data_IF_508943886713
#
_entry.id   IF_508943886713
#
_cell.length_a   1.000
_cell.length_b   1.000
_cell.length_c   1.000
_cell.angle_alpha   90.00
_cell.angle_beta   90.00
_cell.angle_gamma   90.00
#
_symmetry.space_group_name_H-M   'P 1'
#
loop_
_entity.id
_entity.type
_entity.pdbx_description
1 polymer ?
#
# COMPACT_ATOMS: atom_id res chain seq x y z
N UNK A 1 -11.03 -0.51 0.35
CA UNK A 1 -11.48 -1.79 -0.18
C UNK A 1 -11.31 -3.35 0.26
N UNK A 2 -10.06 -3.61 0.82
CA UNK A 2 -10.00 -4.46 1.63
C UNK A 2 -10.42 -4.58 2.88
N UNK A 3 -10.00 -3.24 3.66
CA UNK A 3 -10.37 -3.11 5.03
C UNK A 3 -11.98 -2.97 5.13
N UNK A 4 -12.55 -2.48 4.03
CA UNK A 4 -14.31 -2.48 4.61
C UNK A 4 -15.03 -3.82 3.76
N UNK A 5 -14.02 -4.51 3.78
CA UNK A 5 -14.84 -5.49 2.98
C UNK A 5 -14.14 -6.95 4.97
N UNK A 6 -13.32 -6.83 5.08
CA UNK A 6 -12.66 -7.34 6.31
C UNK A 6 -13.40 -7.60 7.45
N UNK A 7 -14.05 -6.21 8.29
CA UNK A 7 -14.46 -5.51 8.70
C UNK A 7 -16.11 -5.92 8.95
N UNK A 8 -16.45 -6.34 8.12
CA UNK A 8 -18.12 -7.00 8.08
C UNK A 8 -18.09 -9.02 8.09
N UNK A 9 -17.23 -9.03 7.99
CA UNK A 9 -16.78 -11.10 8.82
C UNK A 9 -17.45 -11.06 9.99
N UNK A 10 -16.73 -9.83 10.60
CA UNK A 10 -17.04 -9.89 11.99
C UNK A 10 -18.74 -10.02 12.30
N UNK A 11 -19.31 -10.77 13.38
CA UNK A 11 -20.64 -11.01 13.50
C UNK A 11 -20.96 -9.95 14.57
N UNK A 12 -21.62 -8.72 14.07
CA UNK A 12 -22.00 -7.14 14.52
C UNK A 12 -23.66 -7.60 14.51
N UNK A 13 -24.05 -7.55 16.19
CA UNK A 13 -25.38 -7.18 16.51
C UNK A 13 -25.99 -5.70 15.52
N UNK A 14 -27.68 -6.33 14.60
CA UNK A 14 -27.71 -5.51 13.78
C UNK A 14 -28.10 -3.90 14.88
N UNK A 15 -27.72 -3.86 15.80
CA UNK A 15 -28.31 -3.05 16.45
C UNK A 15 -27.55 -1.49 16.05
N UNK A 16 -27.76 0.02 16.96
CA UNK A 16 -26.80 0.65 16.81
C UNK A 16 -25.30 0.97 17.52
N UNK A 17 -25.76 0.57 18.95
CA UNK A 17 -24.92 -0.36 19.57
C UNK A 17 -23.74 -1.36 19.72
N UNK A 18 -24.12 -2.28 18.74
CA UNK A 18 -23.75 -3.15 18.04
C UNK A 18 -22.77 -2.64 17.23
N UNK A 19 -23.21 -1.64 16.29
CA UNK A 19 -22.14 -1.50 15.02
C UNK A 19 -21.39 -0.21 16.19
N UNK A 20 -21.58 0.44 16.86
CA UNK A 20 -20.83 1.55 17.21
C UNK A 20 -19.72 0.70 17.99
N UNK A 21 -20.02 -0.40 18.88
CA UNK A 21 -18.90 -1.36 19.38
C UNK A 21 -17.77 -1.82 18.21
N UNK A 22 -18.67 -1.94 17.17
CA UNK A 22 -17.54 -3.34 16.25
C UNK A 22 -16.83 -1.91 15.37
N UNK A 23 -17.41 -0.32 15.17
CA UNK A 23 -16.51 0.67 14.61
C UNK A 23 -15.45 0.73 15.52
N UNK A 24 -15.57 0.93 17.33
CA UNK A 24 -14.30 1.34 17.73
C UNK A 24 -13.37 -0.03 17.89
N UNK A 25 -13.91 -1.46 17.90
CA UNK A 25 -12.87 -2.05 17.91
C UNK A 25 -11.78 -1.93 16.35
N UNK A 26 -12.60 -2.14 15.63
CA UNK A 26 -11.88 -1.39 13.73
C UNK A 26 -11.41 -0.71 14.18
N UNK A 27 -11.30 0.69 14.99
CA UNK A 27 -10.51 1.64 14.44
C UNK A 27 -9.33 1.38 15.60
N UNK A 28 -9.43 0.73 16.48
CA UNK A 28 -8.36 0.51 17.46
C UNK A 28 -7.92 -0.28 16.97
N UNK A 29 -7.72 -1.70 16.37
CA UNK A 29 -7.56 -2.69 15.55
C UNK A 29 -6.50 -1.83 14.52
N UNK A 30 -6.85 -1.17 13.27
CA UNK A 30 -6.71 -0.10 12.52
C UNK A 30 -5.52 0.52 12.95
N UNK A 31 -5.79 1.16 13.81
CA UNK A 31 -4.89 2.24 14.54
C UNK A 31 -3.48 1.85 14.86
N UNK A 32 -3.65 0.39 15.84
CA UNK A 32 -2.72 -0.19 16.54
C UNK A 32 -1.61 -0.71 15.27
N UNK A 33 -2.13 -1.23 13.88
CA UNK A 33 -1.52 -1.65 13.22
C UNK A 33 -0.45 -1.07 12.17
N UNK A 34 -1.52 0.21 11.85
CA UNK A 34 -1.10 1.48 11.09
C UNK A 34 0.15 2.10 11.83
N UNK A 35 0.24 2.46 13.59
CA UNK A 35 1.36 3.05 14.63
C UNK A 35 2.29 1.92 14.22
N UNK A 36 2.43 0.43 14.20
CA UNK A 36 3.71 -0.19 14.34
C UNK A 36 4.07 -0.35 12.83
N UNK A 37 3.47 0.11 11.90
CA UNK A 37 3.64 0.10 10.16
C UNK A 37 4.51 1.35 10.52
N UNK A 38 4.07 2.43 11.25
CA UNK A 38 4.76 4.30 11.12
C UNK A 38 6.07 3.88 11.82
N UNK A 39 6.32 2.97 12.68
CA UNK A 39 7.47 2.62 13.43
C UNK A 39 8.56 2.02 12.53
N UNK A 40 7.83 1.03 11.91
CA UNK A 40 8.82 -0.04 10.74
C UNK A 40 9.60 0.90 10.47
N UNK A 41 8.44 1.69 8.77
CA UNK A 41 9.37 2.85 8.08
C UNK A 41 9.70 3.81 8.56
N UNK A 42 9.69 4.38 9.23
CA UNK A 42 10.34 5.37 10.38
C UNK A 42 11.85 4.68 11.00
N UNK A 43 12.03 3.27 11.05
CA UNK A 43 13.48 2.54 11.23
C UNK A 43 13.75 2.63 10.15
N UNK A 44 13.04 1.94 9.01
CA UNK A 44 14.08 1.61 7.90
C UNK A 44 14.42 3.15 7.15
N UNK A 45 14.00 4.40 7.51
CA UNK A 45 14.20 5.48 6.96
C UNK A 45 15.38 5.98 8.12
N UNK A 46 15.47 6.08 9.19
CA UNK A 46 16.50 6.40 10.39
C UNK A 46 18.04 4.92 10.12
N UNK A 47 17.87 4.06 9.58
CA UNK A 47 19.40 3.51 9.19
C UNK A 47 19.43 3.47 7.70
N UNK A 48 18.16 3.85 6.71
CA UNK A 48 19.80 4.05 6.07
C UNK A 48 19.93 5.44 5.46
N UNK A 49 19.42 6.82 6.19
CA UNK A 49 19.92 7.52 6.66
C UNK A 49 21.34 7.41 7.66
N UNK A 50 21.16 6.80 8.59
CA UNK A 50 22.55 6.42 9.59
C UNK A 50 23.49 5.89 8.40
N UNK A 51 23.03 5.03 7.41
CA UNK A 51 24.09 3.52 6.66
C UNK A 51 24.69 4.99 5.74
N UNK A 52 24.10 5.51 5.02
CA UNK A 52 24.47 5.99 3.41
C UNK A 52 24.51 7.94 3.51
N UNK A 53 23.75 8.35 4.38
CA UNK A 53 23.82 9.71 4.22
C UNK A 53 25.42 10.50 4.23
N UNK A 54 26.07 10.78 3.76
CA UNK A 54 27.06 11.80 3.97
C UNK A 54 28.23 10.89 3.28
N UNK A 55 28.32 9.69 2.83
CA UNK A 55 29.27 8.80 2.06
C UNK A 55 29.69 8.51 0.95
N UNK A 56 28.81 9.05 0.56
CA UNK A 56 28.97 9.45 -1.02
C UNK A 56 28.93 8.53 -2.01
N UNK A 57 27.73 7.76 -1.25
CA UNK A 57 26.59 6.39 -1.92
C UNK A 57 25.43 6.71 -2.50
N UNK A 58 25.58 7.91 -3.13
CA UNK A 58 24.11 8.46 -3.67
C UNK A 58 23.30 7.36 -4.29
N UNK A 59 23.97 6.14 -5.11
CA UNK A 59 23.41 5.23 -5.86
C UNK A 59 22.78 4.05 -4.97
N UNK A 60 22.73 4.46 -3.76
CA UNK A 60 22.16 2.83 -3.36
C UNK A 60 20.63 2.92 -3.29
N UNK A 61 19.86 3.09 -4.26
CA UNK A 61 18.82 3.10 -4.22
C UNK A 61 17.88 1.82 -4.36
N UNK A 62 18.84 0.49 -4.81
CA UNK A 62 18.09 -0.60 -5.30
C UNK A 62 18.10 -1.79 -3.90
N UNK A 63 17.19 -2.47 -4.14
CA UNK A 63 16.77 -3.54 -3.27
C UNK A 63 17.82 -4.44 -2.43
N UNK A 64 18.83 -4.89 -3.88
CA UNK A 64 19.98 -5.73 -3.58
C UNK A 64 21.19 -5.04 -2.42
N UNK A 65 21.07 -3.77 -2.19
CA UNK A 65 21.89 -3.32 -1.50
C UNK A 65 21.39 -2.82 0.07
N UNK A 66 20.01 -3.01 0.13
CA UNK A 66 19.05 -2.89 1.76
C UNK A 66 20.00 -3.61 2.56
N UNK A 67 20.17 -4.75 2.32
CA UNK A 67 20.74 -5.78 3.31
C UNK A 67 22.11 -5.12 4.04
N UNK A 68 22.69 -4.53 3.28
CA UNK A 68 23.74 -3.78 3.35
C UNK A 68 23.18 -2.72 4.50
N UNK A 69 22.27 -2.08 5.07
CA UNK A 69 21.34 -1.67 6.21
C UNK A 69 21.84 -2.16 7.88
N UNK A 70 21.31 -3.76 7.01
CA UNK A 70 20.88 -4.83 9.01
C UNK A 70 22.86 -5.38 8.82
N UNK A 71 23.77 -4.45 8.16
CA UNK A 71 25.13 -5.39 8.38
C UNK A 71 25.90 -4.93 9.56
N UNK A 72 26.14 -3.25 10.04
CA UNK A 72 26.45 -2.95 11.04
C UNK A 72 25.85 -3.52 12.47
N UNK A 73 25.08 -3.94 12.34
CA UNK A 73 24.27 -4.27 13.78
C UNK A 73 24.07 -6.12 13.74
N UNK A 74 24.07 -6.93 12.55
CA UNK A 74 23.72 -8.16 12.60
C UNK A 74 24.71 -9.15 11.79
N UNK A 75 25.74 -8.31 11.12
CA UNK A 75 27.31 -8.68 10.39
C UNK A 75 26.66 -9.36 9.43
N UNK A 76 27.44 -9.14 8.34
CA UNK A 76 27.33 -9.19 6.56
C UNK A 76 26.42 -10.79 6.92
N UNK A 77 27.03 -11.64 6.93
CA UNK A 77 26.31 -13.18 6.50
C UNK A 77 24.67 -13.12 7.45
N UNK A 78 24.65 -12.82 9.00
CA UNK A 78 23.40 -12.70 9.18
C UNK A 78 22.63 -11.74 8.47
N UNK A 79 22.98 -10.54 8.54
CA UNK A 79 22.34 -9.55 7.55
C UNK A 79 21.61 -10.49 6.29
N UNK A 80 22.05 -10.85 5.46
CA UNK A 80 21.45 -10.91 4.23
C UNK A 80 20.60 -12.10 4.33
N UNK A 81 20.82 -13.47 5.40
CA UNK A 81 19.82 -13.99 5.81
C UNK A 81 18.54 -13.62 6.19
N UNK A 82 18.85 -12.72 7.08
CA UNK A 82 17.75 -12.03 7.81
C UNK A 82 16.82 -11.62 6.77
N UNK A 83 17.65 -10.82 5.97
CA UNK A 83 17.09 -9.89 4.91
C UNK A 83 16.50 -10.41 3.45
N UNK A 84 16.91 -11.58 3.05
CA UNK A 84 16.30 -12.31 2.49
C UNK A 84 15.26 -12.85 2.56
N UNK A 85 14.74 -13.67 4.39
CA UNK A 85 13.92 -14.13 4.44
C UNK A 85 12.54 -13.11 5.11
N UNK A 86 12.83 -12.03 5.45
CA UNK A 86 12.12 -11.05 5.63
C UNK A 86 11.53 -10.87 4.46
N UNK A 87 12.27 -10.18 3.30
CA UNK A 87 11.90 -10.10 1.81
C UNK A 87 11.14 -11.25 1.14
N UNK A 88 11.04 -12.26 1.51
CA UNK A 88 10.13 -13.63 1.26
C UNK A 88 8.76 -13.42 2.20
N UNK A 89 8.78 -13.41 2.83
CA UNK A 89 7.79 -12.98 4.14
C UNK A 89 6.81 -11.72 3.74
N UNK A 90 7.29 -10.76 3.31
CA UNK A 90 6.93 -9.90 2.47
C UNK A 90 6.25 -9.81 1.50
N UNK A 91 6.81 -10.49 0.52
CA UNK A 91 6.09 -11.12 -0.69
C UNK A 91 4.91 -11.67 -1.06
N UNK A 92 4.78 -12.99 -0.07
CA UNK A 92 3.93 -13.60 0.33
C UNK A 92 2.21 -12.95 1.45
N UNK A 93 3.18 -11.96 1.94
CA UNK A 93 1.95 -11.03 2.93
C UNK A 93 0.97 -10.43 1.67
N UNK A 94 1.96 -9.88 0.71
CA UNK A 94 1.48 -8.96 -0.27
C UNK A 94 0.54 -9.48 -1.70
N UNK A 95 1.05 -10.95 -1.53
CA UNK A 95 0.21 -11.69 -2.47
C UNK A 95 -1.12 -12.07 -2.05
N UNK A 96 -1.37 -12.41 -0.64
CA UNK A 96 -2.85 -12.69 0.14
C UNK A 96 -3.26 -11.56 -0.15
N UNK A 97 -3.30 -10.49 0.39
CA UNK A 97 -3.60 -9.02 0.60
C UNK A 97 -4.23 -8.25 -0.94
N UNK A 98 -2.99 -8.80 -1.64
CA UNK A 98 -4.12 -8.11 -3.27
C UNK A 98 -4.74 -9.20 -3.70
N UNK A 99 -4.62 -10.34 -3.25
CA UNK A 99 -5.68 -11.31 -4.62
C UNK A 99 -7.40 -11.41 -3.51
N UNK A 100 -7.41 -11.20 -2.15
CA UNK A 100 -8.61 -10.63 -1.67
C UNK A 100 -8.84 -8.94 -1.87
N UNK A 101 -8.14 -8.00 -1.72
CA UNK A 101 -8.34 -6.78 -2.36
C UNK A 101 -9.07 -7.02 -4.25
N UNK A 102 -8.40 -7.88 -4.67
CA UNK A 102 -8.91 -7.98 -5.68
C UNK A 102 -10.26 -8.69 -6.25
N UNK A 103 -10.52 -10.01 -5.79
CA UNK A 103 -11.83 -10.19 -5.40
C UNK A 103 -12.67 -8.95 -5.09
N UNK A 104 -12.87 -8.42 -4.07
CA UNK A 104 -13.21 -7.43 -3.65
C UNK A 104 -14.22 -6.28 -4.89
N UNK A 105 -12.96 -5.87 -5.68
CA UNK A 105 -13.23 -5.16 -6.46
C UNK A 105 -13.87 -5.56 -7.99
N UNK A 106 -13.65 -6.63 -8.08
CA UNK A 106 -13.71 -7.49 -9.38
C UNK A 106 -15.30 -7.90 -9.27
N UNK A 107 -16.05 -8.19 -7.74
CA UNK A 107 -17.05 -8.55 -7.75
C UNK A 107 -17.87 -7.63 -7.61
N UNK A 108 -17.07 -6.42 -7.17
CA UNK A 108 -17.88 -4.78 -6.48
C UNK A 108 -18.16 -4.26 -7.49
N UNK A 109 -17.32 -4.27 -8.67
CA UNK A 109 -17.49 -2.89 -9.85
C UNK A 109 -17.32 -3.86 -11.24
N UNK A 110 -16.99 -5.45 -11.69
CA UNK A 110 -17.18 -5.90 -12.67
C UNK A 110 -18.06 -6.75 -12.26
N UNK A 111 -18.44 -7.21 -11.09
CA UNK A 111 -19.44 -8.59 -11.14
C UNK A 111 -18.97 -10.17 -11.57
N UNK A 112 -17.54 -9.95 -11.64
CA UNK A 112 -17.07 -11.43 -12.22
C UNK A 112 -16.51 -12.09 -10.92
N UNK A 113 -17.02 -13.19 -11.17
CA UNK A 113 -16.88 -13.77 -9.96
C UNK A 113 -15.54 -15.54 -10.31
N UNK A 114 -14.68 -15.11 -10.05
CA UNK A 114 -13.31 -15.93 -10.39
C UNK A 114 -13.20 -17.14 -9.36
N UNK A 115 -12.49 -18.17 -9.51
CA UNK A 115 -12.01 -19.07 -8.48
C UNK A 115 -10.62 -18.59 -8.06
N UNK A 116 -10.53 -18.65 -6.56
CA UNK A 116 -9.09 -18.09 -5.92
C UNK A 116 -7.99 -17.99 -6.82
N UNK A 117 -7.33 -19.61 -7.01
CA UNK A 117 -6.61 -19.66 -7.85
C UNK A 117 -6.43 -19.10 -9.25
N UNK A 118 -7.44 -19.12 -9.83
CA UNK A 118 -7.59 -18.81 -11.38
C UNK A 118 -6.87 -16.83 -10.92
N UNK A 119 -7.52 -16.80 -10.36
CA UNK A 119 -7.52 -14.53 -10.03
C UNK A 119 -5.94 -14.82 -9.53
N UNK A 120 -5.49 -15.75 -8.52
CA UNK A 120 -4.08 -15.18 -8.27
C UNK A 120 -3.02 -15.61 -9.41
N UNK A 121 -3.19 -16.89 -10.22
CA UNK A 121 -2.55 -17.15 -11.22
C UNK A 121 -2.32 -15.96 -12.26
N UNK A 122 -4.14 -15.23 -12.77
CA UNK A 122 -4.04 -14.48 -13.77
C UNK A 122 -3.46 -13.15 -13.29
N UNK A 123 -3.72 -12.79 -12.05
CA UNK A 123 -2.84 -11.60 -11.34
C UNK A 123 -1.45 -11.25 -11.12
N UNK A 124 -0.94 -12.78 -10.93
CA UNK A 124 0.72 -13.21 -11.05
C UNK A 124 1.49 -13.40 -12.63
N UNK A 125 0.36 -13.79 -13.57
CA UNK A 125 1.08 -13.84 -14.34
C UNK A 125 1.65 -12.24 -15.18
N UNK A 126 0.33 -11.38 -14.98
CA UNK A 126 -0.11 -10.06 -15.46
C UNK A 126 1.72 -9.34 -14.37
N UNK A 127 1.68 -9.45 -13.67
CA UNK A 127 3.05 -8.72 -12.78
C UNK A 127 4.13 -9.33 -13.27
N UNK A 128 4.27 -10.40 -13.38
CA UNK A 128 5.52 -10.74 -13.74
C UNK A 128 6.09 -11.12 -14.70
N UNK A 129 5.14 -11.07 -15.98
CA UNK A 129 5.23 -11.58 -17.34
C UNK A 129 5.77 -10.18 -17.73
N UNK A 130 5.60 -9.13 -17.31
CA UNK A 130 5.99 -7.96 -18.41
C UNK A 130 7.55 -7.29 -17.15
N UNK A 131 7.36 -7.90 -15.72
CA UNK A 131 8.50 -7.75 -15.46
C UNK A 131 9.88 -8.71 -15.49
N UNK A 132 9.89 -9.81 -16.28
CA UNK A 132 10.57 -10.70 -16.48
C UNK A 132 10.61 -10.04 -17.89
N UNK A 133 9.78 -10.03 -18.68
CA UNK A 133 10.72 -9.33 -20.23
C UNK A 133 11.38 -7.99 -20.48
N UNK A 134 11.07 -7.21 -19.27
CA UNK A 134 11.78 -5.90 -18.68
C UNK A 134 13.45 -6.41 -18.13
N UNK A 135 13.38 -6.82 -17.44
CA UNK A 135 14.54 -7.11 -16.94
C UNK A 135 15.45 -8.60 -17.82
N UNK A 136 15.16 -8.79 -18.68
CA UNK A 136 15.34 -9.79 -19.68
C UNK A 136 16.27 -8.62 -20.69
N UNK A 137 15.50 -7.62 -21.47
CA UNK A 137 15.87 -6.81 -21.70
C UNK A 137 16.73 -5.26 -21.50
N UNK A 138 16.40 -5.16 -20.05
CA UNK A 138 16.87 -3.69 -19.86
C UNK A 138 17.57 -3.77 -18.80
N UNK A 139 18.25 -4.71 -18.06
CA UNK A 139 18.51 -5.12 -16.92
C UNK A 139 17.87 -4.60 -15.55
N UNK A 140 18.73 -4.94 -14.33
CA UNK A 140 18.76 -3.99 -13.26
C UNK A 140 18.02 -2.36 -13.26
N UNK A 141 18.92 -1.38 -14.35
CA UNK A 141 17.95 -0.13 -14.44
C UNK A 141 16.44 -0.19 -14.90
N UNK A 142 16.36 -1.26 -15.55
CA UNK A 142 14.68 -1.17 -16.09
C UNK A 142 13.66 -1.54 -14.97
N UNK A 143 14.26 -2.48 -14.29
CA UNK A 143 13.15 -3.25 -13.15
C UNK A 143 13.44 -2.48 -12.16
N UNK A 144 13.94 -1.11 -11.52
CA UNK A 144 14.05 -0.15 -10.96
C UNK A 144 12.95 0.81 -11.27
N UNK A 145 13.13 1.67 -12.96
CA UNK A 145 12.12 1.95 -13.12
C UNK A 145 10.54 1.63 -13.56
N UNK A 146 10.69 0.48 -13.91
CA UNK A 146 9.20 -0.16 -13.61
C UNK A 146 8.51 -0.42 -12.04
N UNK A 147 9.43 -0.30 -10.93
CA UNK A 147 8.82 -0.16 -9.87
C UNK A 147 8.68 1.11 -9.19
N UNK A 148 9.50 2.30 -9.94
CA UNK A 148 8.86 3.39 -9.77
C UNK A 148 7.63 3.55 -10.39
N UNK A 149 7.53 3.28 -11.55
CA UNK A 149 6.18 3.09 -12.44
C UNK A 149 4.67 2.75 -12.25
N UNK A 150 4.95 1.78 -11.28
CA UNK A 150 4.40 1.37 -10.76
C UNK A 150 3.99 1.74 -9.23
N UNK A 151 4.84 2.38 -8.82
CA UNK A 151 4.26 3.65 -7.68
C UNK A 151 3.40 4.55 -8.32
N UNK A 152 4.04 5.15 -9.65
CA UNK A 152 2.96 5.97 -9.78
C UNK A 152 1.30 5.75 -9.93
N UNK A 153 1.21 4.52 -10.97
CA UNK A 153 0.36 4.00 -10.91
C UNK A 153 -0.71 4.04 -9.45
N UNK A 154 0.00 3.17 -8.56
CA UNK A 154 -0.63 3.41 -7.42
C UNK A 154 -1.17 4.72 -6.73
N UNK A 155 -0.28 5.61 -7.09
CA UNK A 155 -0.82 6.85 -6.46
C UNK A 155 -1.59 7.66 -7.51
N UNK A 156 -2.29 7.59 -8.50
CA UNK A 156 -3.20 7.56 -9.24
C UNK A 156 -4.79 6.73 -8.81
N UNK A 157 -4.36 5.95 -8.29
CA UNK A 157 -5.48 4.66 -7.86
C UNK A 157 -5.85 5.31 -6.53
N UNK A 158 -4.95 5.74 -5.84
CA UNK A 158 -5.67 6.61 -4.52
C UNK A 158 -6.39 7.60 -4.67
N UNK A 159 -6.23 8.39 -5.33
CA UNK A 159 -7.49 9.66 -5.91
C UNK A 159 -8.44 9.07 -6.10
N UNK A 160 -8.71 8.11 -7.14
CA UNK A 160 -9.77 7.76 -7.46
C UNK A 160 -10.48 6.71 -6.06
N UNK A 161 -10.02 6.23 -5.52
CA UNK A 161 -10.52 5.43 -4.05
C UNK A 161 -10.56 6.77 -3.07
N UNK A 162 -9.98 7.39 -2.86
CA UNK A 162 -10.24 8.36 -1.55
C UNK A 162 -11.70 9.32 -1.92
N UNK A 163 -11.40 9.76 -3.02
CA UNK A 163 -12.42 11.06 -3.41
C UNK A 163 -14.01 10.42 -2.91
N UNK A 164 -14.62 8.95 -3.74
CA UNK A 164 -16.12 8.25 -3.30
C UNK A 164 -15.76 7.69 -1.80
N UNK A 165 -14.77 7.77 -1.11
CA UNK A 165 -14.49 7.36 -0.11
C UNK A 165 -15.08 8.23 1.08
N UNK A 166 -14.42 9.43 0.76
CA UNK A 166 -14.79 11.39 1.30
C UNK A 166 -16.43 10.95 1.16
N UNK A 167 -16.56 11.27 -0.29
CA UNK A 167 -18.29 11.32 -0.16
C UNK A 167 -19.15 10.19 0.25
N UNK A 168 -19.28 8.51 0.23
CA UNK A 168 -19.90 8.36 0.78
C UNK A 168 -20.12 7.86 2.34
N UNK A 169 -18.88 8.81 3.01
CA UNK A 169 -18.88 8.32 4.55
C UNK A 169 -19.32 9.70 4.78
N UNK A 170 -19.75 10.62 4.11
CA UNK A 170 -19.82 12.26 4.55
C UNK A 170 -21.43 12.75 3.91
N UNK A 171 -22.11 11.61 3.17
CA UNK A 171 -23.60 11.28 2.91
C UNK A 171 -24.44 10.93 3.91
N UNK A 172 -25.37 11.64 4.27
CA UNK A 172 -26.27 11.09 5.58
C UNK A 172 -27.26 10.03 5.05
N UNK A 173 -27.75 10.29 3.92
CA UNK A 173 -28.57 8.85 3.34
C UNK A 173 -27.82 7.69 3.52
N UNK A 174 -26.63 7.44 3.10
CA UNK A 174 -25.25 6.66 3.66
C UNK A 174 -25.59 6.06 4.64
N UNK A 175 -24.93 6.91 5.35
CA UNK A 175 -24.47 6.81 6.62
C UNK A 175 -25.37 6.69 8.20
N UNK A 176 -26.27 7.58 7.62
CA UNK A 176 -27.31 7.97 8.90
C UNK A 176 -26.29 8.00 10.26
N UNK A 177 -26.61 8.03 11.31
CA UNK A 177 -25.95 8.52 12.73
C UNK A 177 -24.73 8.04 12.62
N UNK A 178 -23.95 7.95 11.76
CA UNK A 178 -22.59 6.89 11.55
C UNK A 178 -22.15 7.97 10.33
N UNK A 179 -22.86 9.08 9.64
CA UNK A 179 -22.20 10.37 9.41
C UNK A 179 -20.66 10.89 9.71
N UNK A 180 -19.61 11.02 9.16
CA UNK A 180 -18.48 12.20 9.72
C UNK A 180 -19.14 13.31 10.22
N UNK A 181 -18.00 12.66 11.27
CA UNK A 181 -18.20 14.62 12.09
C UNK A 181 -17.60 15.90 11.13
N UNK A 182 -17.83 16.97 11.59
CA UNK A 182 -17.49 18.38 10.47
C UNK A 182 -16.23 18.21 10.30
N UNK A 183 -15.62 18.30 11.54
CA UNK A 183 -13.83 18.50 11.44
C UNK A 183 -13.51 17.45 10.93
N UNK A 184 -13.96 15.62 10.86
CA UNK A 184 -13.14 14.72 10.28
C UNK A 184 -13.68 14.83 8.91
N UNK A 185 -14.62 15.41 8.57
CA UNK A 185 -15.20 16.01 6.87
C UNK A 185 -13.77 17.03 6.21
N UNK A 186 -13.63 17.77 6.77
CA UNK A 186 -12.69 18.71 6.54
C UNK A 186 -11.45 18.30 6.68
N UNK A 187 -10.89 17.48 7.29
CA UNK A 187 -9.61 16.79 7.76
C UNK A 187 -9.63 16.04 6.24
N UNK A 188 -10.17 15.31 5.98
CA UNK A 188 -10.64 13.73 5.00
C UNK A 188 -10.62 14.72 3.55
N UNK A 189 -11.14 15.72 3.32
CA UNK A 189 -10.98 16.55 2.11
C UNK A 189 -9.66 17.59 1.85
N UNK A 190 -8.94 17.82 3.43
CA UNK A 190 -7.65 18.51 3.25
C UNK A 190 -6.76 17.21 2.84
N UNK A 191 -6.95 16.08 3.16
CA UNK A 191 -5.85 15.31 3.30
C UNK A 191 -6.05 14.49 1.45
N UNK A 192 -7.18 14.40 1.26
CA UNK A 192 -8.23 14.02 -0.35
C UNK A 192 -7.10 15.14 -1.23
N UNK A 193 -7.11 16.37 -0.97
CA UNK A 193 -6.59 17.51 -1.51
C UNK A 193 -5.40 17.60 -2.06
N UNK A 194 -4.38 16.93 -1.02
CA UNK A 194 -2.84 16.96 -0.57
C UNK A 194 -2.42 16.04 -1.53
N UNK A 195 -3.31 15.08 -1.13
CA UNK A 195 -2.75 13.30 -2.29
C UNK A 195 -3.10 14.04 -3.76
N UNK A 196 -4.19 14.53 -4.04
CA UNK A 196 -4.57 14.82 -5.71
C UNK A 196 -3.12 16.32 -6.41
N UNK A 197 -3.03 16.72 -5.86
CA UNK A 197 -2.25 18.09 -5.57
C UNK A 197 -0.81 17.26 -5.57
N UNK A 198 -0.27 16.63 -4.88
CA UNK A 198 1.19 15.41 -5.20
C UNK A 198 0.81 14.61 -6.15
N UNK A 199 0.29 13.75 -6.56
CA UNK A 199 -0.44 12.63 -7.70
C UNK A 199 -0.44 14.03 -8.91
N UNK A 200 -0.34 14.70 -8.67
CA UNK A 200 -1.07 15.79 -10.37
C UNK A 200 0.57 16.46 -10.32
N UNK A 201 1.23 16.76 -9.21
CA UNK A 201 2.57 17.17 -9.26
C UNK A 201 3.89 15.79 -9.55
N UNK A 202 3.64 14.70 -9.26
CA UNK A 202 3.90 13.57 -9.68
C UNK A 202 3.90 13.32 -11.17
N UNK A 203 2.99 13.04 -11.37
CA UNK A 203 2.58 13.62 -13.04
C UNK A 203 3.05 13.90 -13.43
N UNK A 204 3.43 15.54 -13.41
CA UNK A 204 4.11 16.46 -14.35
C UNK A 204 5.22 15.70 -14.49
N UNK A 205 5.75 15.70 -13.00
CA UNK A 205 6.95 15.65 -12.94
C UNK A 205 7.88 14.34 -14.18
N UNK A 206 6.87 13.22 -13.72
CA UNK A 206 7.75 11.75 -15.36
C UNK A 206 7.19 12.21 -16.05
N UNK A 207 6.21 13.03 -16.28
CA UNK A 207 5.98 13.36 -17.73
C UNK A 207 7.33 14.51 -18.62
N UNK A 208 7.18 15.42 -17.90
CA UNK A 208 8.56 16.51 -18.33
C UNK A 208 9.92 15.83 -18.40
N UNK A 209 10.19 14.77 -17.34
CA UNK A 209 11.35 14.49 -17.20
C UNK A 209 12.18 15.33 -16.11
N UNK A 210 11.94 15.32 -15.01
CA UNK A 210 12.69 16.78 -14.51
C UNK A 210 12.88 15.71 -13.10
N UNK A 211 13.88 14.91 -13.38
CA UNK A 211 14.40 14.20 -12.32
C UNK A 211 15.51 15.03 -10.95
#
# INVERSE_FOLDING_TARGET
YLHSSIVQVRQIEPTEAGRRSAIKFATIDSTVALFLAFFINAAILVTAAAAFHGKGHDDVADIADAHSLLTPVLGAGAASVVFAIALLASGQSSTLTGTLAGQIVMEGFLNLRLKPWVRRLITRLVAVVPSLIVAIIYGEKGTGQLLVLSQVILSLQLSFAVVPLVLFTSDKLKMGVFVNRPWVRVLAWAVAGIIMVLNVFLLWQTFTGNE
#
